data_IF_854256304213
#
_entry.id   IF_854256304213
#
_cell.length_a   1.000
_cell.length_b   1.000
_cell.length_c   1.000
_cell.angle_alpha   90.00
_cell.angle_beta   90.00
_cell.angle_gamma   90.00
#
_symmetry.space_group_name_H-M   'P 1'
#
loop_
_entity.id
_entity.type
_entity.pdbx_description
1 polymer ?
#
# COMPACT_ATOMS: atom_id res chain seq x y z
N UNK A 1 2.60 6.58 -12.80
CA UNK A 1 3.01 4.20 -13.00
C UNK A 1 3.66 4.51 -11.63
N UNK A 2 3.55 3.64 -10.29
CA UNK A 2 4.42 4.06 -9.21
C UNK A 2 4.92 3.04 -9.05
N UNK A 3 6.00 2.18 -8.70
CA UNK A 3 6.60 0.89 -8.21
C UNK A 3 6.39 0.93 -6.74
N UNK A 4 5.29 0.05 -6.31
CA UNK A 4 6.23 -0.03 -4.65
C UNK A 4 6.89 -1.52 -4.42
N UNK A 5 7.12 -2.12 -3.57
CA UNK A 5 7.85 -3.13 -3.04
C UNK A 5 7.14 -3.60 -1.35
N UNK A 6 6.45 -4.76 -1.41
CA UNK A 6 6.02 -5.63 -0.83
C UNK A 6 7.03 -5.75 0.09
N UNK A 7 6.49 -5.68 1.81
CA UNK A 7 7.61 -5.82 2.85
C UNK A 7 6.45 -6.20 4.13
N UNK A 8 7.18 -7.64 4.79
CA UNK A 8 7.04 -8.15 5.83
C UNK A 8 7.57 -6.85 6.81
N UNK A 9 6.80 -6.43 7.95
CA UNK A 9 7.01 -5.54 9.35
C UNK A 9 7.32 -6.41 10.18
N UNK A 10 6.38 -7.68 10.70
CA UNK A 10 6.02 -8.64 11.56
C UNK A 10 4.83 -9.67 11.09
N UNK A 11 4.68 -9.93 12.71
CA UNK A 11 3.26 -11.26 12.32
C UNK A 11 1.83 -10.15 12.87
N UNK A 12 0.79 -10.30 12.82
CA UNK A 12 -0.30 -10.03 13.46
C UNK A 12 -0.44 -11.18 14.96
N UNK A 13 -1.28 -11.55 16.06
CA UNK A 13 -1.06 -12.24 17.01
C UNK A 13 -1.74 -13.89 16.36
N UNK A 14 -2.48 -14.18 15.51
CA UNK A 14 -2.87 -15.11 14.79
C UNK A 14 -1.69 -15.58 13.72
N UNK A 15 -0.53 -15.00 13.93
CA UNK A 15 0.64 -15.67 12.69
C UNK A 15 0.60 -15.16 11.31
N UNK A 16 -0.84 -14.49 10.92
CA UNK A 16 -0.78 -13.13 9.93
C UNK A 16 0.45 -12.57 9.73
N UNK A 17 1.32 -13.13 8.32
CA UNK A 17 2.33 -11.66 8.38
C UNK A 17 2.12 -10.57 8.25
N UNK A 18 2.49 -9.56 8.70
CA UNK A 18 2.09 -7.70 8.78
C UNK A 18 2.67 -7.00 7.25
N UNK A 19 1.91 -6.96 6.05
CA UNK A 19 2.57 -6.36 4.83
C UNK A 19 2.26 -4.89 4.77
N UNK A 20 3.36 -3.82 4.40
CA UNK A 20 3.22 -3.11 3.82
C UNK A 20 3.67 -2.77 2.15
N UNK A 21 3.14 -1.88 1.99
CA UNK A 21 3.91 -1.57 0.31
C UNK A 21 4.71 -0.13 0.74
N UNK A 22 5.91 -0.20 0.37
CA UNK A 22 7.12 0.25 -0.04
C UNK A 22 7.01 1.55 -1.19
N UNK A 23 7.23 2.48 -1.36
CA UNK A 23 7.07 3.39 -2.46
C UNK A 23 8.55 3.90 -1.87
N UNK A 24 9.16 4.45 -2.97
CA UNK A 24 10.52 4.93 -2.81
C UNK A 24 10.36 6.65 -2.80
N UNK A 25 10.44 7.60 -2.27
CA UNK A 25 10.54 8.45 -2.44
C UNK A 25 11.65 9.41 -3.95
N UNK A 26 12.73 8.55 -4.34
CA UNK A 26 13.78 8.81 -5.00
C UNK A 26 13.10 8.48 -6.49
N UNK A 27 12.14 7.98 -6.30
CA UNK A 27 11.47 7.75 -8.06
C UNK A 27 10.74 8.71 -8.08
N UNK A 28 10.52 9.15 -9.39
CA UNK A 28 9.85 10.31 -10.39
C UNK A 28 8.13 9.85 -9.87
N UNK A 29 7.55 10.37 -9.12
CA UNK A 29 5.93 10.59 -8.37
C UNK A 29 5.46 11.44 -7.96
N UNK A 30 3.91 11.49 -8.04
CA UNK A 30 3.02 12.68 -7.40
C UNK A 30 2.32 12.96 -6.04
N UNK A 31 2.84 11.74 -5.82
CA UNK A 31 2.55 11.53 -4.07
C UNK A 31 3.83 12.70 -3.39
N UNK A 32 2.76 13.16 -2.20
CA UNK A 32 3.62 14.11 -1.22
C UNK A 32 4.72 13.41 -0.55
N UNK A 33 6.05 13.39 -0.63
CA UNK A 33 7.41 13.16 -0.14
C UNK A 33 7.75 13.69 1.58
N UNK A 34 7.22 15.51 1.53
CA UNK A 34 7.11 15.91 3.05
C UNK A 34 6.35 15.37 3.85
N UNK A 35 5.65 14.58 3.64
CA UNK A 35 4.39 13.87 4.55
C UNK A 35 5.56 13.59 6.19
N UNK A 36 5.17 13.64 7.36
CA UNK A 36 5.53 13.36 8.85
C UNK A 36 4.62 13.41 9.66
N UNK A 37 4.23 12.34 9.24
CA UNK A 37 3.07 11.15 9.61
C UNK A 37 2.32 10.30 8.45
N UNK A 38 1.20 9.84 9.49
CA UNK A 38 -0.05 9.33 8.14
C UNK A 38 -0.88 10.05 8.22
N UNK A 39 -0.86 10.22 7.14
CA UNK A 39 -2.54 10.60 6.16
C UNK A 39 -3.47 9.80 5.94
N UNK A 40 -4.28 10.11 5.48
CA UNK A 40 -5.70 9.28 5.04
C UNK A 40 -5.56 9.38 3.44
N UNK A 41 -5.81 7.97 3.04
CA UNK A 41 -5.73 7.69 1.15
C UNK A 41 -6.97 7.26 1.36
N UNK A 42 -6.73 6.82 0.24
CA UNK A 42 -8.20 5.72 -0.60
C UNK A 42 -6.93 4.63 -1.35
N UNK A 43 -7.30 3.36 -0.91
CA UNK A 43 -6.62 2.39 -1.88
C UNK A 43 -7.39 1.48 -2.46
N UNK A 44 -7.53 1.39 -3.83
CA UNK A 44 -7.96 0.42 -4.73
C UNK A 44 -7.49 -0.97 -4.87
N UNK A 45 -8.03 -1.86 -4.66
CA UNK A 45 -7.61 -3.29 -4.99
C UNK A 45 -9.14 -4.22 -5.56
N UNK A 46 -8.36 -4.93 -6.36
CA UNK A 46 -9.53 -6.01 -6.74
C UNK A 46 -10.68 -4.93 -7.78
N UNK A 47 -10.84 -3.88 -8.08
CA UNK A 47 -12.11 -3.25 -7.84
C UNK A 47 -13.11 -2.30 -6.67
N UNK A 48 -12.36 -2.79 -5.42
CA UNK A 48 -12.54 -2.43 -3.95
C UNK A 48 -12.06 -1.21 -3.75
N UNK A 49 -12.35 -0.44 -3.08
CA UNK A 49 -11.86 0.95 -2.61
C UNK A 49 -11.79 0.80 -0.72
N UNK A 50 -11.02 0.76 -0.20
CA UNK A 50 -10.73 0.82 1.15
C UNK A 50 -9.73 2.03 1.35
N UNK A 51 -10.44 2.51 2.48
CA UNK A 51 -9.79 3.76 3.44
C UNK A 51 -8.54 3.24 3.96
N UNK A 52 -7.39 3.89 4.19
CA UNK A 52 -5.80 3.40 3.66
C UNK A 52 -5.43 4.56 4.74
N UNK A 53 -3.99 4.05 4.81
CA UNK A 53 -2.98 5.18 5.80
C UNK A 53 -1.96 5.52 4.79
N UNK A 54 -1.07 6.31 4.40
CA UNK A 54 -0.14 6.58 3.74
C UNK A 54 1.00 7.62 4.86
N UNK A 55 2.20 6.77 5.10
CA UNK A 55 2.90 6.94 6.40
C UNK A 55 4.29 7.37 5.84
N UNK A 56 4.87 8.23 6.55
CA UNK A 56 6.37 8.50 6.44
C UNK A 56 7.25 9.05 7.41
N UNK A 57 8.04 9.09 7.99
CA UNK A 57 8.73 9.86 9.11
C UNK A 57 9.74 10.53 8.86
N UNK A 58 10.26 11.37 9.46
CA UNK A 58 11.62 11.88 9.12
C UNK A 58 12.97 11.37 8.63
N UNK A 59 13.78 11.32 7.93
CA UNK A 59 14.64 10.65 7.25
C UNK A 59 14.25 9.30 6.93
N UNK A 60 13.71 8.88 6.53
CA UNK A 60 12.75 7.64 5.99
C UNK A 60 13.26 8.17 3.96
N UNK A 61 13.29 7.14 3.33
CA UNK A 61 13.25 7.35 1.61
C UNK A 61 12.74 6.48 1.37
N UNK A 62 10.79 6.34 2.28
CA UNK A 62 10.17 5.57 1.03
C UNK A 62 9.54 6.25 2.09
N UNK A 63 7.82 6.49 1.49
CA UNK A 63 6.30 6.13 1.71
C UNK A 63 6.10 4.35 1.99
N UNK A 64 5.28 4.13 3.14
CA UNK A 64 4.48 3.48 3.48
C UNK A 64 2.95 3.49 3.45
N UNK A 65 2.42 2.29 2.57
CA UNK A 65 1.38 1.91 2.34
C UNK A 65 0.45 1.20 3.83
N UNK A 66 -0.19 2.13 5.21
CA UNK A 66 -0.07 0.78 6.29
C UNK A 66 -1.03 -0.40 6.04
N UNK A 67 -0.58 -1.56 7.44
CA UNK A 67 -1.08 -2.83 7.22
C UNK A 67 -2.68 -2.78 7.27
N UNK A 68 -3.39 -1.38 7.64
CA UNK A 68 -4.66 -1.46 8.35
C UNK A 68 -5.32 -0.60 7.17
N UNK A 69 -6.89 -1.13 6.90
CA UNK A 69 -7.50 -0.69 6.17
C UNK A 69 -9.08 -1.00 6.97
N UNK A 70 -9.41 -0.09 6.30
CA UNK A 70 -11.49 0.19 6.17
C UNK A 70 -12.25 -0.35 5.30
N UNK A 71 -12.91 -1.07 4.45
CA UNK A 71 -13.90 -0.42 3.56
C UNK A 71 -14.76 0.27 3.91
N UNK A 72 -15.51 1.02 2.56
CA UNK A 72 -16.90 1.47 2.79
C UNK A 72 -18.08 1.57 3.43
N UNK A 73 -18.03 0.66 4.28
CA UNK A 73 -18.90 0.22 5.75
C UNK A 73 -17.78 0.37 6.51
N UNK A 74 -16.65 0.83 6.61
CA UNK A 74 -15.94 0.99 8.33
C UNK A 74 -15.47 -0.62 8.50
N UNK A 75 -15.95 -1.60 7.83
CA UNK A 75 -15.19 -3.13 8.10
C UNK A 75 -13.90 -2.94 8.30
N UNK A 76 -12.66 -3.92 9.44
CA UNK A 76 -11.44 -3.41 8.68
C UNK A 76 -10.89 -4.87 8.18
N UNK A 77 -9.89 -4.47 7.13
CA UNK A 77 -9.89 -5.28 6.28
C UNK A 77 -7.93 -5.21 6.64
N UNK A 78 -7.24 -6.43 6.11
CA UNK A 78 -5.44 -6.14 6.19
C UNK A 78 -5.59 -6.31 5.03
N UNK A 79 -4.35 -5.34 4.78
CA UNK A 79 -3.15 -5.57 3.28
C UNK A 79 -2.88 -6.97 2.98
N UNK A 80 -2.47 -7.54 3.87
CA UNK A 80 -1.58 -8.81 4.01
C UNK A 80 -2.97 -9.92 3.05
N UNK A 81 -4.31 -10.07 3.96
CA UNK A 81 -5.17 -10.49 3.01
C UNK A 81 -5.96 -10.64 1.69
N UNK A 82 -5.72 -9.11 1.67
CA UNK A 82 -6.27 -8.49 0.27
C UNK A 82 -5.13 -8.73 -0.91
N UNK A 83 -3.70 -8.14 -0.82
CA UNK A 83 -2.28 -8.89 -1.41
C UNK A 83 -2.48 -10.29 -1.64
N UNK A 84 -2.81 -11.40 -0.89
CA UNK A 84 -3.09 -12.39 -0.68
C UNK A 84 -4.20 -13.32 -1.87
N UNK A 85 -4.96 -12.25 -1.60
CA UNK A 85 -6.61 -12.29 -2.96
C UNK A 85 -5.73 -13.05 -4.11
N UNK A 86 -4.55 -11.76 -4.60
CA UNK A 86 -4.21 -11.26 -5.61
C UNK A 86 -3.11 -12.38 -5.75
N UNK A 87 -2.82 -12.98 -5.24
CA UNK A 87 -1.39 -13.91 -4.74
C UNK A 87 -0.30 -13.49 -4.73
N UNK A 88 -0.64 -12.09 -4.13
CA UNK A 88 0.66 -11.03 -3.68
C UNK A 88 1.51 -11.53 -2.13
N UNK A 89 3.12 -11.77 -2.39
CA UNK A 89 3.64 -11.92 -1.31
C UNK A 89 4.93 -11.23 -0.90
N UNK A 90 5.25 -11.40 -0.17
CA UNK A 90 6.61 -10.22 1.03
C UNK A 90 7.88 -10.51 -0.20
N UNK A 91 8.43 -9.21 -0.76
CA UNK A 91 9.88 -8.78 -1.29
C UNK A 91 9.24 -8.96 -2.88
N UNK A 92 8.11 -8.93 -3.47
CA UNK A 92 7.54 -8.90 -4.96
C UNK A 92 7.08 -7.01 -4.97
N UNK A 93 7.82 -6.93 -6.14
CA UNK A 93 6.99 -5.34 -6.30
C UNK A 93 5.64 -5.59 -7.15
N UNK A 94 5.15 -4.28 -7.07
CA UNK A 94 4.06 -4.22 -7.28
C UNK A 94 4.00 -2.89 -8.15
N UNK A 95 2.69 -2.46 -9.23
CA UNK A 95 2.65 -1.53 -9.54
C UNK A 95 1.52 -0.44 -9.18
N UNK A 96 1.90 0.76 -8.81
CA UNK A 96 0.68 1.37 -8.20
C UNK A 96 0.07 2.47 -9.21
N UNK A 97 -1.00 3.20 -9.47
CA UNK A 97 -1.04 4.19 -10.09
C UNK A 97 -1.80 5.09 -8.87
N UNK A 98 -1.57 6.56 -8.75
CA UNK A 98 -2.27 7.21 -8.42
C UNK A 98 -3.35 8.09 -9.33
N UNK A 99 -4.40 8.25 -9.02
CA UNK A 99 -5.37 8.76 -9.70
C UNK A 99 -5.65 10.31 -9.83
N UNK A 100 -6.19 10.63 -10.31
CA UNK A 100 -6.82 12.05 -10.91
C UNK A 100 -6.68 13.02 -9.37
N UNK A 101 -7.57 12.36 -8.44
CA UNK A 101 -7.69 12.98 -7.28
C UNK A 101 -6.68 13.01 -6.20
N UNK A 102 -5.58 12.78 -7.11
CA UNK A 102 -4.06 12.71 -5.95
C UNK A 102 -4.03 11.85 -4.63
N UNK A 103 -5.31 11.49 -3.99
CA UNK A 103 -5.63 10.38 -3.22
C UNK A 103 -5.83 9.47 -3.27
N UNK A 104 -6.21 8.56 -3.89
CA UNK A 104 -6.75 7.26 -4.55
C UNK A 104 -5.32 6.59 -5.13
N UNK A 105 -4.66 5.32 -4.48
CA UNK A 105 -3.68 4.05 -5.11
C UNK A 105 -4.16 3.23 -5.38
N UNK A 106 -4.23 2.88 -6.65
CA UNK A 106 -4.97 2.23 -7.90
C UNK A 106 -3.77 0.86 -7.66
N UNK A 107 -4.19 -0.99 -6.93
CA UNK A 107 -3.24 -1.54 -7.31
C UNK A 107 -3.63 -2.04 -8.29
N UNK A 108 -2.24 -2.12 -9.33
CA UNK A 108 -2.28 -2.43 -10.61
C UNK A 108 -1.63 -4.35 -10.50
N UNK A 109 -2.58 -5.19 -11.39
CA UNK A 109 -2.27 -6.50 -10.80
C UNK A 109 -0.87 -6.65 -10.81
N UNK A 110 -0.18 -7.59 -10.40
CA UNK A 110 1.16 -7.91 -10.07
C UNK A 110 1.63 -9.17 -10.96
N UNK A 111 0.72 -9.71 -11.84
CA UNK A 111 0.69 -10.88 -12.46
C UNK A 111 1.59 -10.45 -13.70
N UNK A 112 2.40 -9.18 -14.08
CA UNK A 112 2.65 -8.85 -15.24
C UNK A 112 4.49 -9.18 -15.34
N UNK A 113 5.19 -9.86 -14.26
CA UNK A 113 6.57 -10.12 -14.61
C UNK A 113 6.72 -11.78 -14.74
N UNK A 114 6.53 -12.60 -15.36
CA UNK A 114 7.16 -14.06 -15.87
C UNK A 114 7.96 -13.57 -16.13
#
# INVERSE_FOLDING_TARGET
>A
MITGTIRRVGYYPDCIPKLIIRINKGEPHRLDNSLNGRVPIRMEINGSIYEAGLRSTPGMVYLMVCTDLHDLEGRPARLSELLLEQGLCANQKVSLQLNADRNTLTLLDGRGIM
#
